data_IF_068708350121
#
_entry.id   IF_068708350121
#
_cell.length_a   1.000
_cell.length_b   1.000
_cell.length_c   1.000
_cell.angle_alpha   90.00
_cell.angle_beta   90.00
_cell.angle_gamma   90.00
#
_symmetry.space_group_name_H-M   'P 1'
#
loop_
_entity.id
_entity.type
_entity.pdbx_description
1 polymer ?
#
# COMPACT_ATOMS: atom_id res chain seq x y z
N UNK A 1 0.80 -23.44 -26.83
CA UNK A 1 0.06 -23.07 -25.55
C UNK A 1 -1.33 -22.56 -25.58
N UNK A 2 -1.74 -22.46 -24.56
CA UNK A 2 -3.64 -22.59 -25.02
C UNK A 2 -3.27 -20.73 -24.32
N UNK A 3 -4.57 -19.97 -25.64
CA UNK A 3 -4.41 -18.81 -25.77
C UNK A 3 -5.26 -18.01 -24.34
N UNK A 4 -6.06 -19.09 -23.58
CA UNK A 4 -6.26 -18.65 -22.68
C UNK A 4 -5.18 -17.75 -21.40
N UNK A 5 -3.85 -18.10 -21.81
CA UNK A 5 -2.86 -17.77 -20.93
C UNK A 5 -2.65 -16.50 -21.26
N UNK A 6 -2.57 -16.17 -23.06
CA UNK A 6 -2.16 -14.86 -23.42
C UNK A 6 -3.41 -13.64 -22.92
N UNK A 7 -4.01 -14.36 -22.57
CA UNK A 7 -5.43 -13.09 -22.42
C UNK A 7 -5.30 -13.09 -21.18
N UNK A 8 -5.17 -13.96 -20.09
CA UNK A 8 -4.57 -13.65 -18.35
C UNK A 8 -3.79 -12.41 -18.58
N UNK A 9 -2.26 -12.65 -18.72
CA UNK A 9 -1.41 -11.16 -19.17
C UNK A 9 -1.71 -10.42 -19.63
N UNK A 10 -2.51 -10.52 -20.76
CA UNK A 10 -3.04 -8.99 -21.11
C UNK A 10 -4.34 -8.44 -20.13
N UNK A 11 -5.06 -9.12 -20.24
CA UNK A 11 -5.72 -8.51 -18.74
C UNK A 11 -5.40 -8.14 -17.76
N UNK A 12 -4.41 -8.99 -17.02
CA UNK A 12 -3.27 -8.32 -15.65
C UNK A 12 -2.63 -7.17 -15.72
N UNK A 13 -2.08 -7.01 -16.84
CA UNK A 13 -1.55 -5.85 -17.62
C UNK A 13 -2.00 -4.66 -17.22
N UNK A 14 -3.56 -4.98 -18.13
CA UNK A 14 -4.28 -3.62 -18.49
C UNK A 14 -5.04 -3.67 -17.15
N UNK A 15 -5.52 -4.05 -16.90
CA UNK A 15 -6.15 -3.64 -15.24
C UNK A 15 -4.48 -2.74 -14.00
N UNK A 16 -3.86 -3.45 -14.12
CA UNK A 16 -2.71 -2.95 -13.66
C UNK A 16 -2.58 -1.33 -13.80
N UNK A 17 -2.77 -0.96 -15.03
CA UNK A 17 -1.92 -0.32 -15.92
C UNK A 17 -3.51 0.95 -15.97
N UNK A 18 -4.96 0.30 -15.95
CA UNK A 18 -6.11 1.59 -15.44
C UNK A 18 -5.88 1.32 -14.29
N UNK A 19 -5.58 0.92 -13.51
CA UNK A 19 -5.66 1.21 -12.28
C UNK A 19 -4.77 2.17 -11.59
N UNK A 20 -3.74 1.99 -11.71
CA UNK A 20 -2.18 2.66 -12.39
C UNK A 20 -3.15 4.44 -12.84
N UNK A 21 -3.91 4.38 -13.85
CA UNK A 21 -4.49 5.54 -14.30
C UNK A 21 -5.46 6.36 -13.62
N UNK A 22 -6.43 5.53 -12.86
CA UNK A 22 -7.51 6.04 -12.04
C UNK A 22 -6.57 6.62 -11.03
N UNK A 23 -5.69 5.85 -10.10
CA UNK A 23 -4.94 6.24 -9.12
C UNK A 23 -4.24 7.78 -9.08
N UNK A 24 -3.51 8.00 -10.35
CA UNK A 24 -3.24 9.47 -10.98
C UNK A 24 -4.25 10.14 -11.18
N UNK A 25 -5.35 10.12 -11.56
CA UNK A 25 -6.53 10.80 -11.82
C UNK A 25 -6.88 11.34 -10.38
N UNK A 26 -7.31 10.14 -9.81
CA UNK A 26 -7.60 10.45 -8.37
C UNK A 26 -6.76 11.44 -7.33
N UNK A 27 -5.83 11.19 -7.16
CA UNK A 27 -4.47 11.98 -6.53
C UNK A 27 -4.16 13.47 -7.17
N UNK A 28 -4.60 13.32 -8.26
CA UNK A 28 -3.73 15.01 -9.29
C UNK A 28 -4.95 15.76 -8.61
N UNK A 29 -6.50 15.15 -9.06
CA UNK A 29 -7.44 15.63 -9.28
C UNK A 29 -8.59 15.90 -7.94
N UNK A 30 -8.43 15.22 -7.31
CA UNK A 30 -9.35 15.29 -5.91
C UNK A 30 -8.40 15.88 -4.83
N UNK A 31 -7.11 15.53 -4.97
CA UNK A 31 -6.03 16.20 -3.79
C UNK A 31 -6.60 15.79 -2.37
N UNK A 32 -6.95 14.60 -2.42
CA UNK A 32 -7.50 13.90 -0.78
C UNK A 32 -6.93 14.14 0.21
N UNK A 33 -5.37 14.17 0.07
CA UNK A 33 -4.54 14.20 1.53
C UNK A 33 -4.57 13.55 1.65
N UNK A 34 -4.83 11.93 1.18
CA UNK A 34 -4.92 10.60 1.99
C UNK A 34 -3.07 10.54 1.07
N UNK A 35 -2.47 11.40 0.69
CA UNK A 35 -1.19 11.13 0.63
C UNK A 35 -0.29 12.25 0.85
N UNK A 36 -0.58 13.11 1.35
CA UNK A 36 0.47 14.50 1.76
C UNK A 36 1.63 14.51 2.16
N UNK A 37 2.64 13.32 2.72
CA UNK A 37 3.34 12.69 2.91
C UNK A 37 4.42 11.68 2.14
N UNK A 38 3.91 11.28 0.93
CA UNK A 38 4.55 10.28 -0.05
C UNK A 38 5.08 11.16 -1.57
N UNK A 39 6.59 11.42 -1.44
CA UNK A 39 7.07 11.80 -2.34
C UNK A 39 6.60 10.88 -3.44
N UNK A 40 5.97 11.97 -4.64
CA UNK A 40 5.35 11.52 -5.90
C UNK A 40 6.31 10.86 -6.76
N UNK A 41 7.14 10.99 -6.81
CA UNK A 41 8.46 10.44 -7.26
C UNK A 41 8.46 8.73 -6.86
N UNK A 42 8.55 8.20 -5.45
CA UNK A 42 8.62 6.81 -5.24
C UNK A 42 7.28 6.43 -5.76
N UNK A 43 5.89 7.19 -5.94
CA UNK A 43 4.81 6.59 -6.58
C UNK A 43 4.63 6.25 -7.81
N UNK A 44 5.60 6.63 -8.75
CA UNK A 44 5.46 6.55 -9.97
C UNK A 44 6.70 5.60 -10.03
N UNK A 45 7.47 5.44 -9.24
CA UNK A 45 8.53 4.40 -9.40
C UNK A 45 8.03 2.97 -8.71
N UNK A 46 7.06 3.43 -8.14
CA UNK A 46 6.38 1.68 -7.49
C UNK A 46 6.01 1.01 -8.82
N UNK A 47 4.48 2.00 -9.43
CA UNK A 47 4.09 1.86 -10.00
C UNK A 47 4.84 1.08 -11.43
N UNK A 48 5.76 1.94 -11.96
CA UNK A 48 6.71 1.30 -13.11
C UNK A 48 7.12 0.01 -13.07
N UNK A 49 7.86 0.02 -11.91
CA UNK A 49 8.13 -1.21 -11.17
C UNK A 49 7.75 -2.57 -11.19
N UNK A 50 6.91 -2.21 -10.75
CA UNK A 50 5.17 -3.59 -10.85
C UNK A 50 4.79 -3.73 -12.27
N UNK A 51 4.57 -2.34 -12.99
CA UNK A 51 4.13 -3.09 -14.19
C UNK A 51 5.33 -3.45 -15.15
N UNK A 52 6.58 -3.21 -14.92
CA UNK A 52 7.58 -3.72 -15.52
C UNK A 52 8.17 -5.06 -14.85
N UNK A 53 7.81 -5.10 -14.15
CA UNK A 53 7.78 -7.12 -13.16
C UNK A 53 6.70 -7.41 -13.99
N UNK A 54 5.29 -7.49 -14.14
CA UNK A 54 4.30 -7.45 -14.89
C UNK A 54 4.86 -8.18 -16.31
N UNK A 55 5.29 -7.49 -17.24
CA UNK A 55 5.90 -7.05 -18.39
C UNK A 55 7.11 -8.88 -18.27
N UNK A 56 8.18 -8.08 -17.58
CA UNK A 56 9.10 -9.67 -17.59
C UNK A 56 8.26 -10.66 -17.32
N UNK A 57 7.63 -10.87 -16.41
CA UNK A 57 6.88 -12.42 -16.17
C UNK A 57 5.87 -12.86 -17.07
N UNK A 58 5.12 -11.67 -18.09
CA UNK A 58 4.95 -12.20 -19.39
C UNK A 58 5.89 -12.56 -20.35
N UNK A 59 6.85 -11.73 -20.68
CA UNK A 59 7.79 -12.10 -21.67
C UNK A 59 8.70 -13.61 -21.56
N UNK A 60 8.96 -13.79 -19.96
CA UNK A 60 9.30 -14.85 -19.57
C UNK A 60 8.26 -16.10 -20.18
N UNK A 61 6.89 -16.29 -20.19
CA UNK A 61 6.03 -17.16 -20.39
C UNK A 61 6.37 -17.15 -21.65
N UNK A 62 6.30 -16.24 -22.65
CA UNK A 62 5.80 -16.22 -24.10
C UNK A 62 7.29 -16.11 -24.98
N UNK A 63 8.33 -16.30 -24.20
CA UNK A 63 9.61 -16.25 -25.16
C UNK A 63 10.95 -16.96 -24.44
N UNK A 64 10.52 -18.50 -24.64
CA UNK A 64 11.48 -19.22 -23.85
C UNK A 64 12.79 -18.85 -24.10
N UNK A 65 13.15 -18.32 -25.00
CA UNK A 65 14.56 -18.10 -25.59
C UNK A 65 15.46 -17.20 -24.33
N UNK A 66 14.74 -15.95 -24.61
CA UNK A 66 14.71 -14.88 -23.26
C UNK A 66 14.03 -15.29 -21.66
N UNK A 67 13.87 -16.38 -21.62
CA UNK A 67 13.23 -16.31 -20.19
C UNK A 67 14.53 -16.15 -18.92
N UNK A 68 15.75 -16.53 -19.45
CA UNK A 68 16.07 -16.21 -18.07
C UNK A 68 16.75 -14.72 -17.93
N UNK A 69 16.34 -13.75 -18.98
CA UNK A 69 16.92 -12.52 -18.84
C UNK A 69 15.89 -11.93 -18.52
N UNK A 70 14.80 -11.94 -18.86
CA UNK A 70 13.62 -11.76 -18.41
C UNK A 70 13.21 -12.08 -16.86
N UNK A 71 13.51 -13.34 -16.03
CA UNK A 71 13.35 -13.65 -14.76
C UNK A 71 14.44 -12.42 -13.98
N UNK A 72 15.50 -12.09 -14.44
CA UNK A 72 17.00 -11.08 -14.26
C UNK A 72 16.16 -10.37 -14.09
N UNK A 73 16.06 -9.63 -14.95
CA UNK A 73 14.90 -8.37 -15.15
C UNK A 73 13.83 -8.34 -14.13
N UNK A 74 12.95 -9.11 -14.25
CA UNK A 74 11.49 -9.23 -12.88
C UNK A 74 12.47 -9.38 -12.08
N UNK A 75 13.45 -9.82 -11.44
CA UNK A 75 13.86 -10.32 -9.99
C UNK A 75 14.31 -8.72 -9.20
N UNK A 76 15.17 -7.56 -10.83
CA UNK A 76 15.21 -6.16 -10.28
C UNK A 76 14.30 -5.71 -9.67
N UNK A 77 12.96 -5.76 -10.65
CA UNK A 77 11.82 -4.99 -10.45
C UNK A 77 10.94 -5.20 -8.95
N UNK A 78 11.02 -6.12 -8.78
CA UNK A 78 10.59 -7.16 -7.63
C UNK A 78 11.28 -6.40 -6.34
N UNK A 79 12.77 -6.33 -6.34
CA UNK A 79 13.76 -5.75 -5.63
C UNK A 79 13.15 -4.14 -5.07
N UNK A 80 12.90 -3.61 -6.45
CA UNK A 80 12.68 -2.08 -6.33
C UNK A 80 10.99 -1.71 -5.65
N UNK A 81 10.00 -2.54 -6.09
CA UNK A 81 8.46 -2.56 -5.94
C UNK A 81 8.27 -2.84 -4.80
N UNK A 82 8.73 -3.79 -4.00
CA UNK A 82 8.50 -4.51 -2.68
C UNK A 82 8.95 -3.59 -1.51
N UNK A 83 9.73 -2.98 -1.15
CA UNK A 83 10.02 -1.92 -0.55
C UNK A 83 9.35 -1.05 -0.57
N UNK A 84 9.41 -0.34 -1.74
CA UNK A 84 8.66 0.69 -2.10
C UNK A 84 7.14 0.60 -1.79
N UNK A 85 6.54 -0.33 -2.04
CA UNK A 85 5.49 -0.86 -1.57
C UNK A 85 5.15 -0.33 0.38
N UNK A 86 6.08 -1.55 0.83
CA UNK A 86 5.78 -1.52 2.37
C UNK A 86 6.13 0.59 2.69
N UNK A 87 6.74 0.68 2.30
CA UNK A 87 7.20 2.22 2.95
C UNK A 87 5.76 3.13 2.77
N UNK A 88 5.07 2.93 1.22
CA UNK A 88 4.42 3.79 1.00
C UNK A 88 2.89 3.52 2.01
N UNK A 89 2.78 2.15 2.10
CA UNK A 89 2.01 1.68 3.31
C UNK A 89 2.04 2.20 4.62
N UNK A 90 3.66 2.90 4.96
CA UNK A 90 3.74 3.35 6.57
C UNK A 90 3.61 4.60 6.21
N UNK A 91 3.95 5.51 5.07
CA UNK A 91 3.66 6.78 4.93
C UNK A 91 1.80 6.85 4.96
N UNK A 92 0.90 6.81 3.95
CA UNK A 92 -0.48 6.62 3.76
C UNK A 92 -0.84 6.66 5.47
N UNK A 93 -0.20 6.31 6.33
CA UNK A 93 -0.65 5.84 7.95
C UNK A 93 -0.48 6.63 8.50
N UNK A 94 1.32 7.39 8.25
CA UNK A 94 1.56 7.60 9.53
C UNK A 94 1.12 9.05 10.23
N UNK A 95 0.35 9.52 9.46
CA UNK A 95 -0.68 10.44 10.22
C UNK A 95 -1.50 9.79 11.60
N UNK A 96 -1.96 8.76 10.91
CA UNK A 96 -2.79 8.07 12.51
C UNK A 96 -2.20 6.99 13.14
N UNK A 97 -0.99 6.82 12.83
CA UNK A 97 -0.08 6.23 13.51
C UNK A 97 0.53 7.20 14.53
N UNK A 98 0.83 6.33 15.96
CA UNK A 98 1.84 7.34 17.63
C UNK A 98 3.14 6.54 16.58
N UNK A 99 4.42 7.43 17.33
CA UNK A 99 5.64 7.19 16.97
C UNK A 99 6.05 6.31 17.37
N UNK A 100 6.15 5.47 18.72
CA UNK A 100 6.00 3.91 18.54
C UNK A 100 5.36 3.02 17.44
N UNK A 101 4.76 2.88 17.32
CA UNK A 101 4.27 2.22 16.03
C UNK A 101 5.40 2.36 14.57
N UNK A 102 5.19 3.79 14.74
CA UNK A 102 6.05 4.06 13.21
C UNK A 102 7.27 3.76 13.22
N UNK A 103 7.80 3.38 14.60
CA UNK A 103 9.52 3.20 15.09
C UNK A 103 9.35 1.74 14.69
N UNK A 104 8.41 0.84 15.12
CA UNK A 104 8.53 -0.72 15.02
C UNK A 104 8.34 -0.93 13.64
N UNK A 105 7.49 -0.25 12.66
CA UNK A 105 6.94 -0.27 11.54
C UNK A 105 8.34 -0.10 10.48
N UNK A 106 8.94 0.90 11.06
CA UNK A 106 10.27 1.14 10.08
C UNK A 106 11.07 0.21 10.40
N UNK A 107 11.71 -0.35 11.44
CA UNK A 107 12.15 -2.10 11.72
C UNK A 107 11.44 -2.98 10.89
N UNK A 108 10.34 -3.34 11.19
CA UNK A 108 9.49 -4.29 10.19
C UNK A 108 9.98 -3.94 8.48
N UNK A 109 10.16 -2.57 7.99
CA UNK A 109 9.98 -2.01 6.71
C UNK A 109 12.00 -2.96 6.41
N UNK A 110 12.75 -2.61 7.17
CA UNK A 110 14.21 -2.99 7.08
C UNK A 110 14.42 -4.21 6.66
N UNK A 111 13.84 -4.75 8.02
CA UNK A 111 13.74 -6.79 7.67
C UNK A 111 13.36 -7.00 6.48
N UNK A 112 11.89 -6.56 6.32
CA UNK A 112 11.28 -6.90 5.01
C UNK A 112 11.98 -6.44 3.61
N UNK A 113 13.02 -5.85 3.82
CA UNK A 113 13.95 -4.99 2.58
C UNK A 113 15.25 -6.02 2.64
N UNK A 114 15.33 -6.51 3.79
CA UNK A 114 16.57 -7.56 3.70
C UNK A 114 16.23 -9.11 3.15
N UNK A 115 14.76 -9.18 3.61
CA UNK A 115 14.61 -10.43 3.02
C UNK A 115 14.38 -10.34 1.27
N UNK A 116 13.54 -10.07 1.31
CA UNK A 116 13.29 -9.22 -0.55
C UNK A 116 14.82 -9.33 -1.35
N UNK A 117 15.90 -8.58 -0.63
CA UNK A 117 17.07 -8.28 -0.95
C UNK A 117 17.40 -9.96 -1.38
N UNK A 118 18.01 -11.02 -0.34
CA UNK A 118 18.04 -12.01 -0.55
C UNK A 118 17.77 -12.99 -1.59
N UNK A 119 16.28 -12.88 -1.67
CA UNK A 119 15.47 -13.43 -2.14
C UNK A 119 15.63 -13.01 -4.13
N UNK A 120 15.77 -11.44 -4.31
CA UNK A 120 15.83 -10.96 -5.40
C UNK A 120 17.45 -11.67 -5.95
N UNK A 121 18.64 -11.58 -4.93
CA UNK A 121 19.76 -12.14 -5.20
C UNK A 121 19.95 -13.89 -5.59
N UNK A 122 19.10 -14.20 -5.09
CA UNK A 122 18.75 -15.47 -5.30
C UNK A 122 18.36 -16.11 -6.69
N UNK A 123 17.20 -14.97 -6.67
CA UNK A 123 16.27 -15.22 -8.47
C UNK A 123 17.85 -14.76 -9.27
N UNK A 124 18.39 -13.40 -9.39
CA UNK A 124 19.20 -12.70 -10.13
C UNK A 124 20.10 -14.18 -10.37
N UNK A 125 21.10 -14.81 -9.05
CA UNK A 125 22.17 -15.83 -10.20
C UNK A 125 21.63 -16.43 -10.26
N UNK A 126 19.81 -17.46 -9.85
CA UNK A 126 19.55 -18.06 -10.96
C UNK A 126 19.72 -18.25 -12.29
N UNK A 127 18.99 -17.24 -12.72
CA UNK A 127 18.76 -16.43 -13.85
C UNK A 127 19.94 -16.09 -14.54
N UNK A 128 21.17 -15.73 -14.06
CA UNK A 128 22.57 -15.27 -14.67
C UNK A 128 23.00 -17.01 -14.41
N UNK A 129 22.53 -18.29 -14.48
CA UNK A 129 22.73 -19.46 -14.75
C UNK A 129 24.13 -19.29 -13.86
N UNK A 130 24.10 -18.84 -12.67
CA UNK A 130 25.55 -18.74 -12.04
C UNK A 130 25.05 -20.07 -10.62
N UNK A 131 23.87 -20.09 -10.47
CA UNK A 131 23.50 -21.01 -9.63
C UNK A 131 22.44 -21.80 -9.99
N UNK A 132 22.11 -23.14 -9.61
CA UNK A 132 21.07 -24.15 -10.35
C UNK A 132 19.76 -23.71 -10.22
N UNK A 133 18.62 -23.99 -11.11
CA UNK A 133 17.06 -23.72 -11.58
C UNK A 133 16.58 -24.36 -10.16
N UNK A 134 17.31 -24.93 -9.40
CA UNK A 134 16.37 -26.03 -8.82
C UNK A 134 16.29 -25.21 -7.37
N UNK A 135 16.51 -24.16 -7.16
CA UNK A 135 16.36 -23.15 -5.63
C UNK A 135 15.19 -22.31 -6.48
N UNK A 136 14.72 -22.25 -7.52
CA UNK A 136 13.72 -21.16 -7.96
C UNK A 136 12.60 -21.61 -7.11
N UNK A 137 11.93 -22.76 -6.60
CA UNK A 137 10.35 -22.99 -6.10
C UNK A 137 10.66 -22.69 -4.32
N UNK A 138 12.22 -22.61 -4.13
CA UNK A 138 12.08 -22.21 -2.32
C UNK A 138 12.02 -20.59 -2.50
N UNK A 139 11.98 -19.99 -3.80
CA UNK A 139 11.72 -18.47 -3.77
C UNK A 139 10.32 -18.54 -3.87
N UNK A 140 9.65 -19.23 -4.80
CA UNK A 140 8.47 -18.96 -4.56
C UNK A 140 7.80 -19.48 -2.70
N UNK A 141 8.17 -20.20 -2.38
CA UNK A 141 7.28 -20.27 -0.85
C UNK A 141 7.73 -18.85 -0.18
N UNK A 142 8.95 -18.30 -0.31
CA UNK A 142 9.72 -17.60 0.63
C UNK A 142 8.72 -15.98 0.13
N UNK A 143 8.26 -15.47 -1.50
CA UNK A 143 7.46 -14.97 -1.71
C UNK A 143 5.79 -14.82 -1.10
N UNK A 144 5.62 -16.96 -1.19
CA UNK A 144 4.33 -16.53 -0.27
C UNK A 144 4.13 -15.53 1.48
N UNK A 145 5.44 -16.20 1.78
CA UNK A 145 5.99 -15.62 2.92
C UNK A 145 6.26 -13.70 3.16
N UNK A 146 6.66 -13.48 2.14
CA UNK A 146 6.52 -11.87 2.21
C UNK A 146 5.16 -11.56 2.01
N UNK A 147 4.14 -12.07 1.49
CA UNK A 147 3.12 -11.49 0.86
C UNK A 147 2.13 -12.15 2.23
N UNK A 148 2.54 -12.90 3.06
CA UNK A 148 2.04 -12.74 4.52
C UNK A 148 2.55 -11.74 4.82
N UNK A 149 3.67 -11.77 5.19
CA UNK A 149 4.12 -10.27 5.87
C UNK A 149 3.27 -8.94 5.81
N UNK A 150 3.50 -8.73 4.60
CA UNK A 150 2.98 -7.73 4.00
C UNK A 150 1.37 -7.49 4.51
N UNK A 151 0.25 -8.56 4.41
CA UNK A 151 -1.13 -8.81 4.85
C UNK A 151 -1.14 -8.45 6.59
N UNK A 152 -0.20 -9.32 7.35
CA UNK A 152 -0.44 -9.26 8.61
C UNK A 152 0.07 -7.58 9.11
N UNK A 153 1.09 -6.93 8.39
CA UNK A 153 1.30 -5.33 8.27
C UNK A 153 0.21 -4.59 8.08
N UNK A 154 -0.23 -4.87 6.87
CA UNK A 154 -1.36 -3.80 6.55
C UNK A 154 -2.58 -3.96 7.73
N UNK A 155 -3.14 -5.28 8.31
CA UNK A 155 -4.04 -5.55 8.90
C UNK A 155 -3.63 -4.77 10.02
N UNK A 156 -2.57 -5.13 11.30
CA UNK A 156 -1.89 -4.47 11.83
C UNK A 156 -1.67 -3.29 12.09
N UNK A 157 -1.60 -2.57 10.94
CA UNK A 157 -1.97 -0.95 10.95
C UNK A 157 -3.21 -0.69 10.88
N UNK A 158 -4.01 -1.03 9.87
CA UNK A 158 -5.75 -0.81 10.18
C UNK A 158 -6.26 -1.11 11.56
N UNK A 159 -6.21 -2.19 12.23
CA UNK A 159 -6.58 -1.89 13.75
C UNK A 159 -5.56 -1.14 14.82
N UNK A 160 -4.56 -0.21 14.82
CA UNK A 160 -4.12 0.82 14.94
C UNK A 160 -4.90 2.04 14.67
N UNK A 161 -5.15 2.14 13.42
CA UNK A 161 -5.44 3.35 13.08
C UNK A 161 -7.27 3.11 13.86
N UNK A 162 -8.00 2.00 13.79
CA UNK A 162 -9.35 1.90 14.31
C UNK A 162 -9.12 2.58 15.48
N UNK A 163 -7.94 2.14 16.07
CA UNK A 163 -8.11 2.15 17.55
C UNK A 163 -7.73 4.04 18.04
N UNK A 164 -6.97 4.55 17.00
CA UNK A 164 -6.88 6.03 17.17
C UNK A 164 -8.11 7.14 16.98
N UNK A 165 -8.62 6.62 15.87
CA UNK A 165 -9.94 6.71 15.44
C UNK A 165 -11.06 6.63 16.12
N UNK A 166 -11.21 5.60 16.74
CA UNK A 166 -12.22 5.33 17.54
C UNK A 166 -12.19 6.27 19.06
N UNK A 167 -11.01 6.60 19.28
CA UNK A 167 -10.62 7.63 21.12
C UNK A 167 -11.04 9.46 19.98
N UNK A 168 -10.67 9.55 18.94
CA UNK A 168 -10.56 10.51 18.24
C UNK A 168 -12.61 11.05 18.12
N UNK A 169 -12.92 9.93 17.56
CA UNK A 169 -13.99 10.44 17.08
C UNK A 169 -15.03 10.35 18.95
N UNK A 170 -15.01 9.17 19.86
CA UNK A 170 -15.68 9.30 20.93
C UNK A 170 -14.99 10.55 21.06
N UNK A 171 -13.92 11.34 21.34
CA UNK A 171 -13.64 12.86 22.22
C UNK A 171 -14.00 13.81 21.17
N UNK A 172 -14.16 13.73 20.25
CA UNK A 172 -15.28 14.63 19.11
C UNK A 172 -16.89 15.00 19.17
N UNK A 173 -16.80 13.87 19.16
CA UNK A 173 -18.24 13.63 19.51
C UNK A 173 -18.68 14.26 20.88
N UNK A 174 -18.16 13.71 21.96
CA UNK A 174 -18.73 13.99 23.60
C UNK A 174 -18.63 15.44 23.59
N UNK A 175 -16.91 16.53 22.89
CA UNK A 175 -17.49 18.04 22.99
C UNK A 175 -18.28 18.55 21.82
N UNK A 176 -18.58 17.75 20.83
CA UNK A 176 -19.56 18.38 20.21
C UNK A 176 -20.76 18.18 20.53
N UNK A 177 -21.26 17.27 20.87
CA UNK A 177 -22.31 16.77 21.87
C UNK A 177 -22.68 17.46 23.15
N UNK A 178 -21.08 18.40 23.81
CA UNK A 178 -21.52 19.26 25.07
C UNK A 178 -21.56 20.55 24.47
N UNK A 179 -20.84 21.06 23.12
CA UNK A 179 -21.30 22.24 22.85
C UNK A 179 -22.60 22.28 21.99
N UNK A 180 -23.79 21.28 21.35
CA UNK A 180 -24.19 21.07 21.25
C UNK A 180 -25.67 21.54 21.84
N UNK A 181 -25.64 21.26 23.27
CA UNK A 181 -26.31 20.71 24.72
C UNK A 181 -25.97 21.72 25.34
N UNK A 182 -25.12 22.65 25.08
CA UNK A 182 -24.91 24.23 25.89
C UNK A 182 -25.51 25.48 24.14
N UNK A 183 -25.65 25.17 23.49
CA UNK A 183 -25.96 25.82 22.33
C UNK A 183 -27.50 26.10 22.62
N UNK A 184 -28.44 24.80 22.65
CA UNK A 184 -29.76 24.60 23.05
C UNK A 184 -29.82 25.06 23.84
N UNK A 185 -28.97 24.88 24.77
CA UNK A 185 -29.86 25.77 26.27
C UNK A 185 -29.50 27.29 26.24
N UNK A 186 -28.46 27.65 25.54
CA UNK A 186 -28.46 29.19 25.20
C UNK A 186 -30.01 29.55 24.51
N UNK A 187 -30.35 28.99 23.59
CA UNK A 187 -31.76 29.56 22.43
C UNK A 187 -32.46 28.81 23.53
N UNK A 188 -32.95 28.02 24.13
CA UNK A 188 -33.89 28.25 25.01
C UNK A 188 -34.17 28.93 26.09
N UNK A 189 -33.19 29.37 27.04
CA UNK A 189 -33.49 30.50 27.82
C UNK A 189 -33.45 31.60 27.24
N UNK A 190 -32.83 31.75 25.93
CA UNK A 190 -33.22 33.29 25.45
C UNK A 190 -34.78 33.17 24.92
N UNK A 191 -35.35 31.50 24.52
CA UNK A 191 -36.95 32.06 24.02
C UNK A 191 -37.81 32.10 25.04
N UNK A 192 -37.35 31.83 26.19
CA UNK A 192 -38.60 31.52 27.42
C UNK A 192 -38.24 33.26 27.89
N UNK A 193 -37.20 33.54 27.55
CA UNK A 193 -36.91 35.01 28.16
C UNK A 193 -37.77 36.06 27.49
N UNK A 194 -37.94 35.90 26.21
CA UNK A 194 -38.52 36.39 24.88
C UNK A 194 -40.37 36.24 24.95
N UNK A 195 -40.37 34.85 25.62
CA UNK A 195 -41.92 34.81 25.86
C UNK A 195 -42.05 35.76 27.09
N UNK A 196 -41.45 35.58 27.84
CA UNK A 196 -41.76 36.24 29.37
C UNK A 196 -41.98 37.86 29.57
N UNK A 197 -41.41 38.52 28.77
CA UNK A 197 -41.57 39.82 28.04
C UNK A 197 -41.86 40.25 27.13
N UNK A 198 -43.47 39.45 26.52
CA UNK A 198 -44.17 39.67 25.56
C UNK A 198 -45.26 39.35 25.80
N UNK A 199 -45.63 38.65 27.11
CA UNK A 199 -47.12 38.70 28.05
C UNK A 199 -47.16 39.51 28.91
#
# INVERSE_FOLDING_TARGET
MALSNELSYIAAITFISVLIIDFIVIETVLQLGVFTYGNAIFRIMLILTLELHAVAFFIMNMYPEIALEALTAGAFCYLAWNPLYYYMLIEQNAYWMKDRVKKGVYIGLLLFSAFIFIMSVFTILAGSSIITLAYLPMVHFLELAAMLFLAVTELYLNYQIYKVSKKIVYNVSEKFWKKLKYLIYIFTMYFNGYINCHI
#
